data_IF_999571675735
#
_entry.id   IF_999571675735
#
_cell.length_a   1.000
_cell.length_b   1.000
_cell.length_c   1.000
_cell.angle_alpha   90.00
_cell.angle_beta   90.00
_cell.angle_gamma   90.00
#
_symmetry.space_group_name_H-M   'P 1'
#
loop_
_entity.id
_entity.type
_entity.pdbx_description
1 polymer ?
#
# COMPACT_ATOMS: atom_id res chain seq x y z
N UNK A 1 -5.81 2.92 -5.47
CA UNK A 1 -6.15 4.38 -5.64
C UNK A 1 -5.12 5.26 -4.57
N UNK A 2 -4.83 5.96 -5.13
CA UNK A 2 -4.02 7.26 -4.49
C UNK A 2 -4.82 7.69 -3.46
N UNK A 3 -4.07 7.87 -2.09
CA UNK A 3 -5.15 8.38 -0.81
C UNK A 3 -5.89 9.76 -1.37
N UNK A 4 -5.55 10.63 -2.33
CA UNK A 4 -6.40 11.78 -2.62
C UNK A 4 -7.12 11.26 -3.82
N UNK A 5 -7.89 11.46 -3.63
CA UNK A 5 -9.21 11.43 -5.31
C UNK A 5 -8.65 12.71 -5.88
N UNK A 6 -9.68 12.66 -7.52
CA UNK A 6 -9.42 14.06 -7.98
C UNK A 6 -10.58 14.80 -7.17
N UNK A 7 -11.50 14.29 -6.62
CA UNK A 7 -13.23 14.83 -5.84
C UNK A 7 -12.11 15.48 -4.34
N UNK A 8 -11.47 14.27 -3.65
CA UNK A 8 -10.92 15.25 -2.48
C UNK A 8 -9.62 16.34 -2.78
N UNK A 9 -8.96 16.65 -3.98
CA UNK A 9 -7.55 17.36 -4.87
C UNK A 9 -8.83 18.76 -4.73
N UNK A 10 -10.41 18.55 -5.40
CA UNK A 10 -11.10 19.46 -5.65
C UNK A 10 -11.35 20.27 -4.46
N UNK A 11 -12.07 19.24 -3.18
CA UNK A 11 -12.21 20.19 -1.97
C UNK A 11 -11.10 20.78 -1.54
N UNK A 12 -9.56 19.94 -1.77
CA UNK A 12 -8.80 21.26 -0.90
C UNK A 12 -8.16 22.12 -1.42
N UNK A 13 -8.82 22.52 -2.58
CA UNK A 13 -8.83 24.07 -3.72
C UNK A 13 -9.40 25.23 -3.03
N UNK A 14 -10.61 24.67 -2.46
CA UNK A 14 -11.33 25.33 -1.33
C UNK A 14 -10.67 25.84 0.03
N UNK A 15 -9.35 25.37 -0.15
CA UNK A 15 -8.73 25.31 1.61
C UNK A 15 -7.59 26.31 1.03
N UNK A 16 -6.98 25.78 0.49
CA UNK A 16 -5.40 26.12 0.14
C UNK A 16 -5.52 26.53 -1.56
N UNK A 17 -4.51 27.17 -2.17
CA UNK A 17 -4.84 27.39 -3.50
C UNK A 17 -4.35 26.24 -4.28
N UNK A 18 -5.15 26.51 -5.59
CA UNK A 18 -5.06 25.50 -6.74
C UNK A 18 -3.71 25.49 -6.84
N UNK A 19 -2.59 26.44 -7.13
CA UNK A 19 -0.96 25.73 -7.67
C UNK A 19 -0.53 25.37 -6.33
N UNK A 20 -0.84 25.21 -4.90
CA UNK A 20 -0.12 24.66 -3.98
C UNK A 20 -0.76 23.12 -4.57
N UNK A 21 -2.19 23.04 -4.64
CA UNK A 21 -2.77 21.81 -4.55
C UNK A 21 -2.21 21.08 -5.37
N UNK A 22 -2.01 21.39 -7.05
CA UNK A 22 -1.19 20.66 -8.21
C UNK A 22 0.15 20.78 -7.80
N UNK A 23 1.13 21.39 -7.32
CA UNK A 23 2.25 21.16 -7.08
C UNK A 23 2.51 19.97 -5.98
N UNK A 24 1.68 19.67 -5.18
CA UNK A 24 1.42 18.26 -4.56
C UNK A 24 0.99 17.38 -4.81
N UNK A 25 0.25 16.98 -5.90
CA UNK A 25 -0.10 15.97 -6.50
C UNK A 25 0.88 15.49 -7.37
N UNK A 26 1.75 16.48 -8.33
CA UNK A 26 2.33 16.08 -9.06
C UNK A 26 3.73 15.51 -8.34
N UNK A 27 3.89 16.03 -6.84
CA UNK A 27 5.30 15.35 -5.44
C UNK A 27 4.56 14.11 -5.50
N UNK A 28 3.68 14.00 -5.15
CA UNK A 28 3.04 12.55 -5.10
C UNK A 28 2.86 11.68 -6.41
N UNK A 29 2.41 11.99 -7.43
CA UNK A 29 2.37 11.09 -8.09
C UNK A 29 4.00 10.49 -8.77
N UNK A 30 5.42 11.08 -8.12
CA UNK A 30 5.69 10.73 -8.32
C UNK A 30 6.73 9.35 -7.91
N UNK A 31 5.94 9.03 -7.01
CA UNK A 31 6.45 7.52 -6.13
C UNK A 31 5.85 6.80 -7.04
N UNK A 32 4.32 6.93 -7.25
CA UNK A 32 3.89 5.81 -8.48
C UNK A 32 4.75 5.53 -9.32
N UNK A 33 5.21 6.02 -9.87
CA UNK A 33 5.78 5.85 -11.18
C UNK A 33 7.44 4.75 -10.53
N UNK A 34 8.11 5.29 -9.49
CA UNK A 34 8.86 3.87 -9.10
C UNK A 34 8.53 2.69 -8.93
N UNK A 35 7.14 2.33 -7.98
CA UNK A 35 6.14 1.38 -8.43
C UNK A 35 5.94 0.60 -9.60
N UNK A 36 6.00 1.80 -10.62
CA UNK A 36 5.19 1.06 -12.00
C UNK A 36 6.72 0.43 -12.59
N UNK A 37 7.91 1.50 -12.47
CA UNK A 37 8.94 1.17 -13.20
C UNK A 37 9.44 -0.21 -12.47
N UNK A 38 8.81 -0.62 -10.74
CA UNK A 38 9.71 -1.73 -10.35
C UNK A 38 8.93 -2.89 -11.15
N UNK A 39 7.62 -2.86 -11.14
CA UNK A 39 6.70 -3.75 -11.62
C UNK A 39 6.69 -3.76 -13.26
N UNK A 40 7.04 -3.58 -13.76
CA UNK A 40 7.11 -3.64 -15.40
C UNK A 40 8.91 -3.92 -15.58
N UNK A 41 9.62 -3.44 -15.26
CA UNK A 41 11.25 -4.08 -14.82
C UNK A 41 11.59 -5.15 -14.50
N UNK A 42 10.55 -5.39 -13.48
CA UNK A 42 11.12 -6.70 -12.62
C UNK A 42 12.15 -7.18 -11.91
N UNK A 43 12.99 -6.19 -11.70
CA UNK A 43 14.41 -5.87 -11.20
C UNK A 43 14.96 -4.98 -10.60
N UNK A 44 16.00 -5.08 -9.76
CA UNK A 44 16.20 -3.40 -8.95
C UNK A 44 16.25 -2.49 -9.44
N UNK A 45 15.84 -1.47 -8.81
CA UNK A 45 16.24 0.66 -9.43
C UNK A 45 17.96 0.45 -9.58
N UNK A 46 18.20 0.93 -10.32
CA UNK A 46 19.17 1.39 -10.51
C UNK A 46 19.68 2.06 -9.21
N UNK A 47 19.18 3.24 -9.00
CA UNK A 47 19.23 3.93 -7.84
C UNK A 47 18.02 4.07 -6.61
N UNK A 48 18.67 3.14 -5.50
CA UNK A 48 18.09 2.97 -4.33
C UNK A 48 16.84 3.96 -4.24
N UNK A 49 15.59 3.19 -3.63
CA UNK A 49 14.66 4.26 -2.77
C UNK A 49 14.52 5.14 -1.81
N UNK A 50 14.45 6.45 -0.99
CA UNK A 50 14.52 6.49 -0.12
C UNK A 50 13.96 5.89 0.97
N UNK A 51 13.95 6.04 1.93
CA UNK A 51 13.44 5.34 3.09
C UNK A 51 11.55 5.98 3.23
N UNK A 52 11.45 7.27 3.30
CA UNK A 52 9.73 7.08 2.98
C UNK A 52 8.92 6.14 1.75
N UNK A 53 10.00 6.63 0.22
CA UNK A 53 9.35 5.79 -0.58
C UNK A 53 9.28 4.00 -0.61
N UNK A 54 9.92 3.43 0.21
CA UNK A 54 9.72 2.43 0.78
C UNK A 54 8.51 1.88 1.54
N UNK A 55 8.91 2.69 2.48
CA UNK A 55 7.46 2.89 3.38
C UNK A 55 5.98 3.31 3.12
N UNK A 56 6.20 3.76 1.96
CA UNK A 56 4.98 4.09 1.14
C UNK A 56 4.39 2.74 0.44
N UNK A 57 5.29 2.05 -0.60
CA UNK A 57 5.24 0.85 -0.95
C UNK A 57 4.52 -0.22 -0.18
N UNK A 58 5.16 -0.46 0.96
CA UNK A 58 4.94 -1.30 2.08
C UNK A 58 3.59 -0.94 2.78
N UNK A 59 3.24 0.10 2.91
CA UNK A 59 2.06 0.50 2.93
C UNK A 59 0.89 0.43 2.37
N UNK A 60 1.18 0.31 1.52
CA UNK A 60 0.47 0.45 -0.24
C UNK A 60 -0.21 -1.15 -0.24
N UNK A 61 1.27 -2.13 0.12
CA UNK A 61 1.26 -3.57 -0.36
C UNK A 61 0.32 -3.67 0.92
N UNK A 62 0.52 -3.47 1.93
CA UNK A 62 -0.26 -4.47 3.16
C UNK A 62 -1.63 -3.77 2.88
N UNK A 63 -1.79 -2.66 2.66
CA UNK A 63 -4.07 -2.55 2.68
C UNK A 63 -4.33 -3.31 1.07
N UNK A 64 -3.72 -4.02 0.22
CA UNK A 64 -4.21 -4.80 -0.24
C UNK A 64 -4.45 -6.43 0.34
N UNK A 65 -3.87 -7.10 1.59
CA UNK A 65 -4.42 -7.90 2.34
C UNK A 65 -5.89 -7.74 2.80
N UNK A 66 -6.28 -8.74 3.00
CA UNK A 66 -7.93 -8.80 3.40
C UNK A 66 -8.00 -8.64 4.85
N UNK A 67 -6.80 -9.00 5.83
CA UNK A 67 -6.96 -8.52 7.09
C UNK A 67 -6.69 -7.10 7.36
N UNK A 68 -6.67 -6.14 6.30
CA UNK A 68 -6.28 -4.88 6.49
C UNK A 68 -8.08 -3.86 6.14
N UNK A 69 -8.97 -4.42 5.45
CA UNK A 69 -9.60 -3.95 4.32
C UNK A 69 -10.77 -3.13 5.33
N UNK A 70 -11.13 -2.46 5.33
CA UNK A 70 -12.24 -1.41 6.54
C UNK A 70 -13.28 -1.82 6.73
N UNK A 71 -14.00 -2.65 5.61
CA UNK A 71 -15.31 -3.04 5.92
C UNK A 71 -15.05 -4.82 5.86
N UNK A 72 -14.33 -5.37 6.46
CA UNK A 72 -13.50 -6.83 6.06
C UNK A 72 -14.73 -7.46 7.51
N UNK A 73 -14.95 -8.16 7.65
CA UNK A 73 -15.80 -9.60 8.47
C UNK A 73 -15.47 -11.34 8.19
N UNK A 74 -13.88 -11.12 9.04
CA UNK A 74 -13.56 -12.27 9.08
C UNK A 74 -14.60 -13.60 10.22
N UNK A 75 -14.74 -14.71 9.35
CA UNK A 75 -15.38 -15.96 10.13
C UNK A 75 -14.63 -16.96 9.95
N UNK A 76 -13.87 -16.61 9.17
CA UNK A 76 -12.93 -18.14 9.30
C UNK A 76 -11.52 -18.31 10.36
N UNK A 77 -10.90 -19.38 10.27
CA UNK A 77 -10.26 -20.06 11.41
C UNK A 77 -8.55 -19.23 10.83
N UNK A 78 -8.34 -18.50 9.78
CA UNK A 78 -7.09 -17.96 9.55
C UNK A 78 -7.33 -16.60 8.68
N UNK A 79 -7.93 -15.51 9.76
CA UNK A 79 -8.56 -14.63 9.32
C UNK A 79 -7.15 -13.30 9.28
N UNK A 80 -6.30 -13.38 9.93
CA UNK A 80 -4.40 -12.85 10.26
C UNK A 80 -4.88 -11.61 11.34
N UNK A 81 -5.28 -12.04 12.15
CA UNK A 81 -5.93 -11.47 13.27
C UNK A 81 -4.70 -11.26 14.10
N UNK A 82 -3.89 -9.81 14.23
CA UNK A 82 -3.13 -9.64 15.16
C UNK A 82 -3.44 -8.76 16.46
N UNK A 83 -2.70 -9.18 17.91
CA UNK A 83 -3.58 -9.11 19.00
C UNK A 83 -2.71 -7.73 19.47
N UNK A 84 -1.34 -8.07 19.24
CA UNK A 84 -0.63 -6.86 19.52
C UNK A 84 -0.37 -5.61 18.61
N UNK A 85 -0.54 -4.56 18.98
CA UNK A 85 -0.35 -3.23 17.91
C UNK A 85 1.47 -3.10 17.91
N UNK A 86 2.00 -3.50 18.37
CA UNK A 86 3.63 -3.51 18.42
C UNK A 86 4.01 -4.68 17.25
N UNK A 87 3.12 -5.74 17.59
CA UNK A 87 3.80 -6.64 16.34
C UNK A 87 3.15 -6.32 14.83
N UNK A 88 2.22 -5.71 15.18
CA UNK A 88 1.11 -5.65 13.04
C UNK A 88 1.92 -4.28 13.09
N UNK A 89 2.79 -3.65 13.70
CA UNK A 89 3.46 -2.49 13.00
C UNK A 89 4.97 -3.00 12.55
N UNK A 90 5.73 -3.69 13.22
CA UNK A 90 6.75 -4.30 12.94
C UNK A 90 7.21 -5.19 11.84
N UNK A 91 5.62 -5.67 11.69
CA UNK A 91 5.67 -6.10 10.18
C UNK A 91 4.85 -5.72 8.63
N UNK A 92 4.45 -4.50 9.20
CA UNK A 92 3.88 -3.36 8.26
C UNK A 92 2.39 -3.71 7.92
N UNK A 93 1.47 -4.24 9.23
CA UNK A 93 0.18 -5.02 9.06
C UNK A 93 0.62 -6.38 7.65
N UNK A 94 1.41 -6.87 7.26
CA UNK A 94 1.60 -7.92 6.41
C UNK A 94 0.92 -9.00 7.41
N UNK A 95 0.31 -9.95 7.71
CA UNK A 95 0.21 -10.80 8.42
C UNK A 95 -0.66 -12.38 7.84
N UNK A 96 -0.68 -12.10 6.62
CA UNK A 96 -1.32 -13.62 6.11
C UNK A 96 0.20 -14.11 5.77
N UNK A 97 0.99 -14.00 5.53
CA UNK A 97 2.46 -15.07 5.26
C UNK A 97 2.07 -14.86 3.64
N UNK A 98 2.98 -15.75 2.24
CA UNK A 98 2.91 -16.06 1.20
C UNK A 98 2.29 -17.45 1.28
N UNK A 99 2.35 -17.61 0.37
CA UNK A 99 1.66 -18.53 -1.05
C UNK A 99 0.57 -18.87 0.05
N UNK A 100 0.15 -20.65 -0.45
CA UNK A 100 -1.20 -21.26 -0.39
C UNK A 100 -0.50 -22.63 0.68
N UNK A 101 -1.38 -23.49 1.41
CA UNK A 101 -0.79 -24.73 1.61
C UNK A 101 -0.53 -25.75 0.97
N UNK A 102 -0.64 -25.67 -0.79
CA UNK A 102 0.10 -26.97 -0.79
C UNK A 102 0.92 -25.95 -1.44
N UNK A 103 1.13 -24.99 -1.85
CA UNK A 103 1.98 -23.89 -2.89
C UNK A 103 2.75 -23.07 -2.30
N UNK A 104 4.14 -23.00 -2.53
CA UNK A 104 4.63 -21.63 -1.61
C UNK A 104 4.50 -20.58 -2.33
N UNK A 105 4.78 -20.73 -4.04
CA UNK A 105 4.75 -20.07 -5.16
C UNK A 105 3.15 -19.06 -5.21
N UNK A 106 2.35 -20.26 -5.45
CA UNK A 106 0.79 -19.88 -5.69
C UNK A 106 0.21 -18.56 -5.15
N UNK A 107 -0.49 -17.63 -5.65
CA UNK A 107 -1.19 -16.24 -5.45
C UNK A 107 -1.74 -16.58 -4.10
N UNK A 108 -1.67 -16.08 -3.09
CA UNK A 108 -2.61 -16.39 -2.16
C UNK A 108 -4.08 -14.74 -2.04
N UNK A 109 -4.97 -15.59 -2.13
CA UNK A 109 -6.84 -14.94 -2.36
C UNK A 109 -6.66 -13.70 -1.46
N UNK A 110 -6.30 -14.03 0.27
CA UNK A 110 -6.48 -13.36 1.08
C UNK A 110 -5.29 -12.13 1.27
N UNK A 111 -4.44 -12.21 0.45
CA UNK A 111 -3.29 -11.48 0.36
C UNK A 111 -2.75 -10.68 -0.97
N UNK A 112 -3.43 -9.83 -1.27
CA UNK A 112 -3.40 -9.41 -2.97
C UNK A 112 -2.43 -8.28 -3.40
#
# INVERSE_FOLDING_TARGET
>A
EAMFSPEAYALAEGLVSKAYINQGSQATARRSKLVTSLLSERRLPKDGWDDHSIESFLSEAAMMDSNNFLDNVGVGEREARVYSPLVARRHWNLAHGIGRSGDVAAEQPKAA
#
